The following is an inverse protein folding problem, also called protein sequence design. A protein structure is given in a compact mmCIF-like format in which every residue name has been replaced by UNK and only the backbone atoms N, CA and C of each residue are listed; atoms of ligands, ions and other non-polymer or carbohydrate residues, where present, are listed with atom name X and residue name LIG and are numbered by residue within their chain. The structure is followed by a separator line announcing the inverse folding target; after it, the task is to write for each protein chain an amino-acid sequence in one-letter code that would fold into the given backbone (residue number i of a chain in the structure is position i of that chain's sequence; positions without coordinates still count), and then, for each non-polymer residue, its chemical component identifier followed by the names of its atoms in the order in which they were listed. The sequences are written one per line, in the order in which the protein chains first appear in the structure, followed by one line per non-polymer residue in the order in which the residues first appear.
data_IF_637725150949
#
_entry.id   IF_637725150949
#
_cell.length_a   1.000
_cell.length_b   1.000
_cell.length_c   1.000
_cell.angle_alpha   90.00
_cell.angle_beta   90.00
_cell.angle_gamma   90.00
#
_symmetry.space_group_name_H-M   'P 1'
#
loop_
_entity.id
_entity.type
_entity.pdbx_description
1 polymer ?
#
# COMPACT_ATOMS: atom_id res chain seq x y z
N UNK A 1 -41.40 62.37 4.02
CA UNK A 1 -40.06 60.89 3.21
C UNK A 1 -40.77 59.74 2.99
N UNK A 2 -40.97 59.18 2.58
CA UNK A 2 -41.12 57.38 2.67
C UNK A 2 -40.09 57.03 2.81
N UNK A 3 -40.00 56.17 3.33
CA UNK A 3 -38.91 55.14 4.12
C UNK A 3 -38.27 54.21 2.24
N UNK A 4 -37.01 54.66 1.75
CA UNK A 4 -36.95 53.94 0.20
C UNK A 4 -36.65 52.56 0.69
N UNK A 5 -36.95 52.15 1.85
CA UNK A 5 -36.76 50.25 1.82
C UNK A 5 -38.03 49.60 2.33
N UNK A 6 -38.95 50.54 2.09
CA UNK A 6 -40.47 49.91 2.47
C UNK A 6 -40.45 48.76 1.27
N UNK A 7 -41.00 48.73 0.44
CA UNK A 7 -41.17 47.73 -0.72
C UNK A 7 -40.32 46.78 -0.71
N UNK A 8 -39.35 46.89 0.11
CA UNK A 8 -38.18 45.70 -0.11
C UNK A 8 -38.21 44.60 1.43
N UNK A 9 -38.81 45.61 2.34
CA UNK A 9 -39.01 45.29 3.89
C UNK A 9 -39.09 43.77 4.42
N UNK A 10 -40.34 43.26 4.04
CA UNK A 10 -40.29 41.60 3.56
C UNK A 10 -39.22 40.84 2.81
N UNK A 11 -38.89 41.04 1.58
CA UNK A 11 -37.82 40.61 1.01
C UNK A 11 -36.45 40.95 2.34
N UNK A 12 -36.32 42.03 2.76
CA UNK A 12 -34.80 41.83 3.88
C UNK A 12 -35.56 41.60 5.25
N UNK A 13 -36.74 40.97 5.86
CA UNK A 13 -36.99 40.23 6.65
C UNK A 13 -37.00 39.25 6.14
N UNK A 14 -36.56 38.45 5.14
CA UNK A 14 -37.09 36.96 4.49
C UNK A 14 -35.46 36.54 4.49
N UNK A 15 -34.43 37.48 3.70
CA UNK A 15 -33.28 37.01 3.84
C UNK A 15 -32.74 36.83 5.54
N UNK A 16 -32.84 37.57 6.38
CA UNK A 16 -32.62 37.75 7.23
C UNK A 16 -32.85 36.48 8.42
N UNK A 17 -33.95 35.85 7.80
CA UNK A 17 -34.48 34.49 8.22
C UNK A 17 -33.72 33.51 7.92
N UNK A 18 -33.66 33.57 6.72
CA UNK A 18 -32.70 32.65 5.84
C UNK A 18 -31.22 32.79 6.72
N UNK A 19 -30.75 33.74 6.91
CA UNK A 19 -29.65 34.15 7.46
C UNK A 19 -29.66 33.25 9.02
N UNK A 20 -30.22 33.67 9.96
CA UNK A 20 -30.25 32.70 11.13
C UNK A 20 -30.40 30.95 10.81
N UNK A 21 -31.55 30.84 9.98
CA UNK A 21 -31.80 29.57 9.78
C UNK A 21 -30.56 28.64 9.36
N UNK A 22 -29.21 29.22 8.43
CA UNK A 22 -27.93 28.81 8.29
C UNK A 22 -27.28 28.86 9.29
N UNK A 23 -27.21 29.47 10.30
CA UNK A 23 -26.60 29.77 11.22
C UNK A 23 -26.43 28.51 12.15
N UNK A 24 -27.76 28.35 12.53
CA UNK A 24 -28.08 27.70 13.19
C UNK A 24 -27.93 26.14 12.56
N UNK A 25 -28.04 26.21 11.87
CA UNK A 25 -27.82 24.43 10.78
C UNK A 25 -26.44 24.54 10.95
N UNK A 26 -25.47 25.39 10.71
CA UNK A 26 -23.81 25.33 10.88
C UNK A 26 -23.67 24.75 12.55
N UNK A 27 -23.97 25.78 13.08
CA UNK A 27 -23.83 25.58 14.89
C UNK A 27 -24.05 23.81 14.81
N UNK A 28 -25.42 23.35 14.75
CA UNK A 28 -25.93 22.02 14.42
C UNK A 28 -24.72 20.61 14.24
N UNK A 29 -24.48 21.48 12.86
CA UNK A 29 -23.01 20.65 12.30
C UNK A 29 -22.06 20.34 13.15
N UNK A 30 -21.33 21.65 13.53
CA UNK A 30 -20.42 21.63 14.07
C UNK A 30 -20.60 20.80 15.59
N UNK A 31 -21.08 20.98 16.53
CA UNK A 31 -21.98 20.38 17.35
C UNK A 31 -22.07 18.62 16.98
N UNK A 32 -22.28 18.00 15.76
CA UNK A 32 -22.25 17.11 15.72
C UNK A 32 -21.35 16.54 15.00
N UNK A 33 -20.22 17.26 14.32
CA UNK A 33 -19.06 16.50 14.35
C UNK A 33 -18.27 16.55 14.94
N UNK A 34 -17.96 17.58 16.66
CA UNK A 34 -17.66 17.23 17.40
C UNK A 34 -17.92 16.59 17.94
N UNK A 35 -18.68 15.98 18.08
CA UNK A 35 -19.18 14.66 18.57
C UNK A 35 -18.46 13.12 18.07
N UNK A 36 -18.70 13.40 16.63
CA UNK A 36 -18.13 12.28 15.84
C UNK A 36 -16.39 12.02 16.08
N UNK A 37 -15.64 13.55 16.23
CA UNK A 37 -14.49 13.65 16.48
C UNK A 37 -13.53 13.16 17.98
N UNK A 38 -14.98 13.40 18.85
CA UNK A 38 -14.35 12.96 20.18
C UNK A 38 -14.68 11.79 20.52
N UNK A 39 -15.45 10.67 19.62
CA UNK A 39 -15.91 9.63 19.58
C UNK A 39 -14.63 8.94 18.84
N UNK A 40 -14.32 9.05 17.77
CA UNK A 40 -13.04 8.75 16.77
C UNK A 40 -11.78 8.72 18.21
N UNK A 41 -11.22 9.95 18.38
CA UNK A 41 -10.45 10.21 19.24
C UNK A 41 -10.08 9.20 20.62
N UNK A 42 -11.31 8.86 21.05
CA UNK A 42 -11.58 7.86 22.28
C UNK A 42 -11.41 6.40 21.80
N UNK A 43 -12.00 5.98 20.57
CA UNK A 43 -11.59 4.55 19.84
C UNK A 43 -9.90 4.52 19.46
N UNK A 44 -9.18 5.77 19.11
CA UNK A 44 -8.18 5.40 18.52
C UNK A 44 -7.08 5.42 19.89
N UNK A 45 -7.44 6.05 20.86
CA UNK A 45 -6.37 6.34 22.10
C UNK A 45 -6.84 4.61 23.06
N UNK A 46 -7.92 4.35 22.70
CA UNK A 46 -8.30 2.70 22.79
C UNK A 46 -7.67 1.76 22.25
N UNK A 47 -7.36 2.66 21.14
CA UNK A 47 -6.49 1.08 20.05
C UNK A 47 -7.77 0.00 19.27
N UNK A 48 -8.79 0.74 19.34
CA UNK A 48 -9.93 0.10 18.61
C UNK A 48 -9.87 0.46 17.13
N UNK A 49 -9.46 1.64 16.87
CA UNK A 49 -9.15 1.73 15.42
C UNK A 49 -7.72 1.96 15.29
N UNK A 50 -7.17 1.67 14.21
CA UNK A 50 -5.74 2.02 13.83
C UNK A 50 -5.65 3.31 12.47
N UNK A 51 -4.26 3.49 12.29
CA UNK A 51 -4.03 4.67 11.56
C UNK A 51 -4.48 5.01 10.35
N UNK A 52 -4.82 3.23 9.51
CA UNK A 52 -5.19 3.29 8.22
C UNK A 52 -6.86 3.78 8.40
N UNK A 53 -7.63 3.37 9.59
CA UNK A 53 -9.44 3.24 9.55
C UNK A 53 -9.21 5.04 10.20
N UNK A 54 -8.81 5.26 10.62
CA UNK A 54 -8.65 7.01 11.02
C UNK A 54 -8.19 7.97 9.91
N UNK A 55 -7.19 7.30 8.91
CA UNK A 55 -7.52 8.24 7.77
C UNK A 55 -8.54 8.32 7.48
N UNK A 56 -9.25 6.92 6.82
CA UNK A 56 -10.30 6.44 6.20
C UNK A 56 -11.80 7.75 6.65
N UNK A 57 -11.63 7.66 7.75
CA UNK A 57 -12.88 8.23 9.07
C UNK A 57 -12.58 10.11 8.63
N UNK A 58 -11.24 10.44 8.44
CA UNK A 58 -11.34 11.51 7.99
C UNK A 58 -11.78 11.91 6.80
N UNK A 59 -10.85 10.97 5.78
CA UNK A 59 -11.14 11.43 4.46
C UNK A 59 -12.51 11.52 4.22
N UNK A 60 -13.45 10.53 4.76
CA UNK A 60 -14.79 10.37 4.74
C UNK A 60 -15.57 11.81 5.07
N UNK A 61 -14.95 12.06 6.33
CA UNK A 61 -15.83 13.01 6.89
C UNK A 61 -15.32 14.75 6.13
N UNK A 62 -13.85 14.76 5.69
CA UNK A 62 -13.48 16.09 5.19
C UNK A 62 -14.32 16.84 4.12
N UNK A 63 -14.79 16.13 2.88
CA UNK A 63 -15.35 17.03 1.97
C UNK A 63 -17.34 17.49 1.78
N UNK A 64 -17.58 17.09 3.30
CA UNK A 64 -18.59 17.90 3.89
C UNK A 64 -18.47 18.73 5.38
N UNK A 65 -17.31 18.72 5.65
CA UNK A 65 -16.76 19.43 6.98
C UNK A 65 -17.85 20.78 7.07
N UNK A 66 -17.71 21.23 7.92
CA UNK A 66 -17.79 22.83 8.74
C UNK A 66 -16.66 23.15 8.34
N UNK A 67 -16.36 24.57 9.08
CA UNK A 67 -14.92 25.47 8.71
C UNK A 67 -14.32 25.08 9.68
N UNK A 68 -12.66 25.31 9.33
CA UNK A 68 -12.15 24.89 10.81
C UNK A 68 -12.08 23.52 11.23
N UNK A 69 -12.62 22.24 10.57
CA UNK A 69 -12.77 21.30 11.08
C UNK A 69 -11.18 20.52 11.30
N UNK A 70 -9.99 20.70 10.24
CA UNK A 70 -8.90 20.70 10.52
C UNK A 70 -8.33 20.77 12.23
N UNK A 71 -8.61 22.50 12.59
CA UNK A 71 -8.05 22.52 13.65
C UNK A 71 -9.09 21.94 15.14
N UNK A 72 -10.19 21.46 15.34
CA UNK A 72 -11.11 20.38 15.76
C UNK A 72 -10.57 19.29 15.84
N UNK A 73 -10.04 18.69 14.71
CA UNK A 73 -9.33 17.42 14.34
C UNK A 73 -8.11 17.35 15.44
N UNK A 74 -7.55 18.39 15.01
CA UNK A 74 -5.93 18.36 15.64
C UNK A 74 -6.14 18.66 17.31
N UNK A 75 -7.01 19.26 17.93
CA UNK A 75 -6.94 19.62 19.17
C UNK A 75 -7.15 18.13 19.66
N UNK A 76 -8.39 17.44 19.05
CA UNK A 76 -9.14 16.43 19.72
C UNK A 76 -7.28 14.85 19.76
N UNK A 77 -6.86 15.10 18.38
CA UNK A 77 -5.85 14.13 18.28
C UNK A 77 -4.79 14.91 17.65
N UNK A 78 -3.33 15.34 18.58
CA UNK A 78 -2.69 16.19 18.45
C UNK A 78 -1.04 15.16 18.26
N UNK A 79 -1.46 13.91 18.31
CA UNK A 79 -0.44 12.80 17.75
C UNK A 79 -0.89 12.41 16.84
N UNK A 80 -1.92 12.00 16.20
CA UNK A 80 -2.10 11.81 14.65
C UNK A 80 -2.99 12.57 14.08
N UNK A 81 -1.91 13.99 13.28
CA UNK A 81 -2.03 14.89 12.87
C UNK A 81 -2.14 14.62 11.37
N UNK A 82 -3.28 15.41 10.78
CA UNK A 82 -3.30 14.85 9.17
C UNK A 82 -2.42 15.07 8.49
N UNK A 83 -1.58 15.78 8.68
CA UNK A 83 -0.52 15.30 7.51
C UNK A 83 0.63 14.49 8.10
N UNK A 84 0.65 14.10 9.14
CA UNK A 84 1.74 13.01 9.57
C UNK A 84 0.68 11.35 8.75
N UNK A 85 -0.78 11.83 8.94
CA UNK A 85 -1.86 10.71 8.21
C UNK A 85 -1.82 10.29 7.12
N UNK A 86 -1.85 11.34 6.05
CA UNK A 86 -1.34 11.60 5.02
C UNK A 86 -0.33 11.05 4.32
N UNK A 87 0.76 11.66 4.83
CA UNK A 87 2.21 10.94 4.32
C UNK A 87 2.54 9.24 4.58
N UNK A 88 1.90 9.15 5.90
CA UNK A 88 2.03 7.35 6.14
C UNK A 88 1.06 6.73 5.59
N UNK A 89 -0.08 7.55 4.57
CA UNK A 89 -0.69 6.98 3.80
C UNK A 89 -0.17 6.86 2.60
N UNK A 90 0.47 7.82 1.76
CA UNK A 90 0.95 7.72 0.60
C UNK A 90 2.47 6.82 0.53
N UNK A 91 3.15 7.02 2.18
CA UNK A 91 3.93 5.78 2.03
C UNK A 91 3.69 4.64 1.85
N UNK A 92 2.69 4.34 2.32
CA UNK A 92 1.72 2.83 2.50
C UNK A 92 1.90 2.46 0.85
N UNK A 93 0.86 3.09 0.67
CA UNK A 93 0.24 3.36 -1.81
C UNK A 93 1.89 3.13 -1.91
N UNK A 94 2.89 4.12 -2.26
CA UNK A 94 3.94 3.54 -2.75
C UNK A 94 4.62 2.61 -2.72
N UNK A 95 4.81 1.92 -0.94
CA UNK A 95 5.43 0.82 -0.88
C UNK A 95 4.58 -0.10 -1.76
N UNK A 96 3.13 -0.33 -1.63
CA UNK A 96 2.23 -0.96 -2.13
C UNK A 96 2.22 -1.53 -3.74
N UNK A 97 2.36 -0.52 -4.08
CA UNK A 97 2.68 -0.21 -5.49
C UNK A 97 4.29 -0.46 -6.06
N UNK A 98 5.10 -0.03 -5.23
CA UNK A 98 6.92 -0.95 -5.49
C UNK A 98 6.39 -2.41 -5.42
N UNK A 99 5.94 -2.90 -4.72
CA UNK A 99 5.60 -4.29 -4.41
C UNK A 99 5.14 -5.22 -5.35
N UNK A 100 3.35 -4.41 -5.51
CA UNK A 100 3.36 -4.82 -7.36
C UNK A 100 4.30 -4.84 -8.57
N UNK A 101 4.85 -3.84 -8.46
CA UNK A 101 6.10 -3.16 -9.62
C UNK A 101 6.95 -4.05 -9.77
N UNK A 102 7.37 -4.72 -8.66
CA UNK A 102 9.21 -5.08 -8.39
C UNK A 102 8.95 -6.68 -7.95
N UNK A 103 8.08 -7.06 -7.54
CA UNK A 103 8.21 -8.24 -6.39
C UNK A 103 6.79 -8.57 -6.53
N UNK A 104 5.52 -8.74 -7.40
CA UNK A 104 4.75 -9.47 -7.74
C UNK A 104 5.07 -10.77 -8.93
N UNK A 105 4.74 -11.97 -8.81
CA UNK A 105 5.01 -13.07 -10.03
C UNK A 105 4.08 -12.14 -11.24
N UNK A 106 4.92 -12.73 -12.41
CA UNK A 106 4.10 -12.54 -13.73
C UNK A 106 2.81 -12.76 -13.87
N UNK A 107 1.91 -13.33 -14.69
CA UNK A 107 0.98 -13.20 -14.82
C UNK A 107 0.50 -14.91 -14.80
N UNK A 108 1.60 -15.46 -15.26
CA UNK A 108 1.81 -17.11 -15.07
C UNK A 108 1.82 -17.57 -13.95
N UNK A 109 1.92 -17.01 -12.65
CA UNK A 109 2.11 -17.00 -11.48
C UNK A 109 3.84 -17.09 -11.25
N UNK A 110 4.72 -17.01 -11.88
CA UNK A 110 6.00 -17.12 -11.61
C UNK A 110 6.76 -15.78 -12.09
N UNK A 111 8.08 -15.68 -11.23
CA UNK A 111 9.05 -14.94 -11.43
C UNK A 111 10.08 -15.48 -12.55
N UNK A 112 10.56 -14.47 -13.85
CA UNK A 112 11.28 -14.93 -15.05
C UNK A 112 11.78 -13.44 -15.57
N UNK A 113 13.28 -14.03 -15.67
CA UNK A 113 14.02 -12.45 -16.38
C UNK A 113 15.67 -12.69 -16.98
N UNK A 114 16.00 -11.40 -17.02
CA UNK A 114 17.60 -11.54 -17.72
C UNK A 114 18.23 -11.46 -16.29
N UNK A 115 19.40 -11.82 -16.56
CA UNK A 115 20.37 -11.69 -15.77
C UNK A 115 21.64 -10.69 -16.76
N UNK A 116 22.14 -9.92 -15.93
CA UNK A 116 21.50 -9.03 -14.63
C UNK A 116 20.44 -8.87 -14.30
N UNK A 117 19.67 -9.13 -12.95
CA UNK A 117 18.51 -8.40 -12.84
C UNK A 117 17.90 -6.58 -13.63
N UNK A 118 17.66 -6.87 -14.32
CA UNK A 118 16.89 -4.69 -14.65
C UNK A 118 16.26 -4.76 -15.24
N UNK A 119 15.27 -3.61 -14.31
CA UNK A 119 13.76 -3.56 -14.01
C UNK A 119 12.90 -4.89 -14.12
N UNK A 120 13.36 -6.32 -14.02
CA UNK A 120 12.52 -7.70 -14.45
C UNK A 120 11.98 -7.39 -12.43
N UNK A 121 10.74 -7.99 -12.71
CA UNK A 121 10.40 -8.10 -11.61
C UNK A 121 11.02 -9.81 -10.72
N UNK A 122 10.86 -9.71 -9.56
CA UNK A 122 11.53 -11.12 -8.71
C UNK A 122 11.17 -11.11 -7.12
N UNK A 123 11.16 -12.26 -6.95
CA UNK A 123 10.71 -12.60 -6.05
C UNK A 123 11.19 -11.83 -4.58
N UNK A 124 10.05 -11.44 -3.75
CA UNK A 124 10.67 -10.56 -2.32
C UNK A 124 11.37 -10.96 -1.47
N UNK A 125 12.03 -10.54 -0.81
CA UNK A 125 13.51 -11.34 1.00
C UNK A 125 12.63 -12.00 1.87
N UNK A 126 12.93 -13.09 2.12
CA UNK A 126 11.94 -13.87 2.87
C UNK A 126 11.00 -15.12 2.33
N UNK A 127 10.29 -14.98 0.40
CA UNK A 127 10.02 -15.86 0.00
C UNK A 127 10.47 -16.83 -0.45
N UNK A 128 9.93 -18.48 0.11
CA UNK A 128 10.93 -19.58 -0.20
C UNK A 128 10.59 -19.45 -2.12
N UNK A 129 11.75 -19.52 -2.68
CA UNK A 129 11.35 -20.17 -3.59
C UNK A 129 12.08 -21.28 -4.57
N UNK A 130 11.85 -22.20 -5.76
CA UNK A 130 13.18 -22.86 -6.32
C UNK A 130 12.85 -21.98 -7.53
N UNK A 131 14.18 -21.88 -7.88
CA UNK A 131 14.58 -21.18 -9.12
C UNK A 131 15.59 -22.36 -10.02
N UNK A 132 15.46 -21.68 -11.52
CA UNK A 132 16.10 -22.18 -12.48
C UNK A 132 16.97 -21.25 -13.26
N UNK A 133 18.24 -21.74 -13.06
CA UNK A 133 19.18 -20.74 -14.07
C UNK A 133 18.93 -20.95 -16.02
N UNK A 134 19.33 -20.62 -16.76
CA UNK A 134 19.47 -21.05 -18.33
C UNK A 134 20.52 -20.37 -18.78
N UNK A 135 22.08 -21.27 -19.14
CA UNK A 135 22.65 -20.41 -20.21
C UNK A 135 22.31 -19.81 -21.18
N UNK A 136 23.52 -19.86 -22.45
CA UNK A 136 23.31 -18.74 -23.00
C UNK A 136 22.23 -19.23 -24.35
N UNK A 137 22.39 -20.41 -24.84
CA UNK A 137 21.64 -21.40 -25.74
C UNK A 137 20.13 -21.72 -24.71
N UNK A 138 19.59 -21.09 -23.73
CA UNK A 138 18.60 -21.49 -22.88
C UNK A 138 18.12 -22.63 -22.42
N UNK A 139 19.34 -23.29 -22.30
CA UNK A 139 19.43 -24.75 -21.67
C UNK A 139 19.55 -24.56 -19.49
N UNK A 140 18.45 -24.99 -19.44
CA UNK A 140 18.68 -25.25 -17.66
C UNK A 140 19.90 -25.83 -17.34
N UNK A 141 20.49 -24.81 -16.83
CA UNK A 141 22.17 -24.94 -16.28
C UNK A 141 22.47 -25.30 -15.14
N UNK A 142 21.57 -24.68 -13.89
CA UNK A 142 21.15 -24.69 -12.44
C UNK A 142 20.03 -24.45 -12.04
N UNK A 143 19.72 -25.69 -10.85
CA UNK A 143 18.25 -25.28 -10.30
C UNK A 143 19.08 -25.43 -8.81
N UNK A 144 18.12 -23.91 -7.85
CA UNK A 144 17.96 -24.21 -6.23
C UNK A 144 16.89 -23.46 -5.87
N UNK A 145 17.08 -23.88 -4.40
CA UNK A 145 16.24 -22.94 -3.63
C UNK A 145 16.69 -22.27 -2.78
N UNK A 146 16.10 -20.96 -2.14
CA UNK A 146 16.25 -19.82 -1.83
C UNK A 146 14.87 -19.42 -0.85
N UNK A 147 15.53 -18.22 0.16
CA UNK A 147 14.70 -17.16 0.53
C UNK A 147 14.38 -15.83 0.31
N UNK A 148 16.03 -15.77 -0.69
CA UNK A 148 16.82 -14.42 -0.82
C UNK A 148 17.15 -14.83 -2.08
N UNK A 149 16.34 -14.79 -2.97
CA UNK A 149 16.73 -15.23 -4.36
C UNK A 149 17.74 -13.93 -5.42
N UNK A 150 17.82 -12.87 -5.19
CA UNK A 150 18.43 -11.58 -5.41
C UNK A 150 20.34 -11.97 -4.95
N UNK A 151 20.18 -12.11 -3.50
CA UNK A 151 21.42 -12.56 -2.82
C UNK A 151 22.32 -13.44 -3.83
N UNK A 152 20.88 -14.68 -3.41
CA UNK A 152 21.76 -16.05 -4.32
C UNK A 152 22.42 -15.69 -5.65
N UNK A 153 21.60 -15.29 -6.48
CA UNK A 153 21.96 -15.39 -7.97
C UNK A 153 23.07 -14.39 -8.39
N UNK A 154 23.48 -13.22 -7.43
CA UNK A 154 24.71 -12.77 -7.22
C UNK A 154 25.86 -13.27 -6.76
N UNK A 155 25.45 -14.33 -5.86
CA UNK A 155 26.63 -14.98 -5.07
C UNK A 155 26.84 -16.17 -6.24
N UNK A 156 25.95 -16.58 -7.23
CA UNK A 156 25.92 -17.36 -8.16
C UNK A 156 27.20 -16.82 -9.79
N UNK A 157 26.63 -15.75 -9.77
CA UNK A 157 27.56 -15.06 -10.37
C UNK A 157 29.15 -14.33 -10.24
N UNK A 158 29.21 -13.83 -9.18
CA UNK A 158 30.66 -14.37 -7.86
C UNK A 158 31.31 -15.31 -7.95
N UNK A 159 31.00 -16.59 -7.81
CA UNK A 159 31.72 -17.71 -8.10
C UNK A 159 31.80 -18.14 -9.67
N UNK A 160 31.51 -17.64 -10.37
CA UNK A 160 31.95 -17.63 -11.69
C UNK A 160 31.13 -18.45 -12.76
N UNK A 161 29.37 -18.87 -12.08
CA UNK A 161 28.84 -19.14 -12.88
C UNK A 161 28.30 -18.51 -13.96
N UNK A 162 28.13 -18.98 -15.09
CA UNK A 162 27.32 -18.03 -16.09
C UNK A 162 26.17 -18.59 -16.90
N UNK A 163 25.16 -17.94 -16.43
CA UNK A 163 23.83 -17.98 -16.90
C UNK A 163 23.11 -16.38 -17.36
N UNK A 164 22.43 -16.25 -18.21
CA UNK A 164 21.72 -15.00 -18.91
C UNK A 164 20.38 -14.99 -18.61
N UNK A 165 19.43 -16.37 -18.08
CA UNK A 165 18.29 -16.27 -17.95
C UNK A 165 17.72 -16.99 -16.71
N UNK A 166 17.04 -16.47 -15.79
CA UNK A 166 16.27 -17.17 -14.84
C UNK A 166 15.01 -17.52 -14.67
N UNK A 167 13.90 -18.15 -14.08
CA UNK A 167 13.00 -18.26 -13.57
C UNK A 167 12.89 -18.98 -12.01
N UNK A 168 11.94 -18.52 -11.60
CA UNK A 168 11.53 -18.66 -9.64
C UNK A 168 10.20 -19.02 -9.58
N UNK A 169 10.28 -20.17 -8.89
CA UNK A 169 8.54 -20.50 -8.80
C UNK A 169 8.36 -20.64 -7.16
N UNK A 170 7.34 -19.86 -6.66
CA UNK A 170 6.68 -19.85 -5.58
C UNK A 170 6.44 -21.01 -4.47
N UNK A 171 7.14 -21.03 -3.37
CA UNK A 171 7.10 -22.20 -2.42
C UNK A 171 5.99 -21.32 -1.22
N UNK A 172 5.15 -22.31 -0.61
CA UNK A 172 4.69 -22.01 0.55
C UNK A 172 5.63 -22.24 1.49
N UNK A 173 6.56 -23.18 1.74
CA UNK A 173 7.31 -23.26 2.36
C UNK A 173 8.61 -24.30 2.28
N UNK A 174 9.61 -24.46 2.96
CA UNK A 174 10.81 -24.87 3.09
C UNK A 174 10.41 -26.56 2.53
N UNK A 175 9.85 -27.54 2.71
CA UNK A 175 9.36 -28.43 2.27
C UNK A 175 9.01 -29.09 1.06
N UNK A 176 8.14 -27.94 0.80
CA UNK A 176 7.47 -27.79 -0.84
C UNK A 176 8.31 -27.34 -1.97
N UNK A 177 9.38 -26.75 -1.23
CA UNK A 177 10.63 -25.99 -2.06
C UNK A 177 11.46 -27.17 -2.33
N UNK A 178 11.65 -28.21 -1.43
CA UNK A 178 12.75 -29.64 -1.54
C UNK A 178 11.74 -30.67 -2.21
N UNK A 179 10.62 -31.01 -2.70
CA UNK A 179 10.14 -31.45 -3.19
C UNK A 179 10.01 -31.13 -4.90
N UNK A 180 9.98 -29.66 -4.95
CA UNK A 180 9.82 -28.77 -5.95
C UNK A 180 11.42 -28.77 -6.81
N UNK A 181 12.11 -28.47 -6.15
CA UNK A 181 13.61 -29.09 -6.19
C UNK A 181 14.08 -30.08 -6.76
N UNK A 182 13.28 -31.12 -6.11
CA UNK A 182 14.09 -32.77 -6.63
C UNK A 182 13.07 -32.99 -7.85
N UNK A 183 12.33 -32.62 -8.26
CA UNK A 183 11.15 -32.68 -8.96
C UNK A 183 11.91 -32.02 -10.83
N UNK A 184 12.48 -30.89 -10.43
CA UNK A 184 13.52 -30.01 -11.58
C UNK A 184 14.42 -30.54 -11.54
N UNK A 185 15.22 -31.00 -10.61
CA UNK A 185 16.27 -31.79 -10.91
C UNK A 185 16.16 -32.70 -11.67
N UNK A 186 15.62 -33.37 -11.58
CA UNK A 186 15.60 -34.98 -11.84
C UNK A 186 14.37 -34.69 -13.65
N UNK A 187 14.08 -33.71 -13.58
CA UNK A 187 13.28 -33.13 -15.20
C UNK A 187 14.27 -32.51 -16.35
N UNK A 188 14.90 -31.35 -15.59
CA UNK A 188 16.18 -30.41 -16.70
C UNK A 188 17.52 -31.59 -16.50
N UNK A 189 17.84 -32.08 -15.62
CA UNK A 189 19.37 -32.55 -14.90
C UNK A 189 20.24 -31.41 -15.38
N UNK A 190 20.29 -30.27 -14.38
CA UNK A 190 20.98 -29.12 -14.77
C UNK A 190 22.83 -29.44 -14.85
N UNK A 191 23.16 -29.00 -15.69
CA UNK A 191 24.92 -29.64 -15.32
C UNK A 191 25.74 -28.83 -14.57
N UNK A 192 25.66 -27.59 -13.62
CA UNK A 192 25.84 -26.89 -12.73
C UNK A 192 25.51 -27.86 -11.44
N UNK A 193 24.81 -28.46 -11.33
CA UNK A 193 24.24 -28.84 -10.13
C UNK A 193 25.45 -30.22 -10.03
N UNK A 194 25.90 -30.01 -8.94
CA UNK A 194 27.21 -31.21 -8.53
C UNK A 194 25.98 -32.03 -8.19
N UNK A 195 26.65 -33.69 -8.80
CA UNK A 195 25.64 -34.49 -8.06
C UNK A 195 26.06 -34.90 -6.60
N UNK A 196 26.04 -34.81 -5.50
CA UNK A 196 26.26 -34.74 -4.13
C UNK A 196 26.13 -36.83 -4.25
#
# INVERSE_FOLDING_TARGET
MTDPFEPHAATLQHIELLADKRDRLTAAQIDAENQVIHRIAVEFHAGRINEQQLYRLWHRMRPNAAEKFGARWKAAMPKASINRLVTLHKLREQRAQEYERRYKPNADGFWSGAWPVDGDRWPDKGQCVVYVLYDADNVPCYVGSSKDFYTRACAHTRDGKKFVRWMAYPCEDRDAAYELESRLLREHKPYMNKRV
#
